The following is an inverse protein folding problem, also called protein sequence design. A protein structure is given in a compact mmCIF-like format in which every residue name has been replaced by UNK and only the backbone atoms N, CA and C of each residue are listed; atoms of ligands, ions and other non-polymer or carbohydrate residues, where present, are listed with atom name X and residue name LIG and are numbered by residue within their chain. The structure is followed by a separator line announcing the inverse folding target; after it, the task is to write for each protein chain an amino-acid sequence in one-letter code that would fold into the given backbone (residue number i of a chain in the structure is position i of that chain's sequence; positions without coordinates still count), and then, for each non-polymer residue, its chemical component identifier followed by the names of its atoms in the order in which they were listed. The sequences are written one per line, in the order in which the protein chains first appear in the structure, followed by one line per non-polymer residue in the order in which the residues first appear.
data_IF_885623452648
#
_entry.id   IF_885623452648
#
_cell.length_a   1.000
_cell.length_b   1.000
_cell.length_c   1.000
_cell.angle_alpha   90.00
_cell.angle_beta   90.00
_cell.angle_gamma   90.00
#
_symmetry.space_group_name_H-M   'P 1'
#
loop_
_entity.id
_entity.type
_entity.pdbx_description
1 polymer ?
#
# COMPACT_ATOMS: atom_id res chain seq x y z
N UNK A 1 -25.28 23.60 -28.14
CA UNK A 1 -25.25 22.75 -28.77
C UNK A 1 -24.08 21.65 -27.95
N UNK A 2 -22.96 21.48 -28.00
CA UNK A 2 -22.29 20.68 -27.15
C UNK A 2 -22.74 20.48 -25.88
N UNK A 3 -23.51 21.13 -24.97
CA UNK A 3 -23.88 20.24 -23.98
C UNK A 3 -25.34 19.56 -23.93
N UNK A 4 -26.05 20.19 -24.42
CA UNK A 4 -27.38 19.40 -24.63
C UNK A 4 -26.79 17.61 -25.78
N UNK A 5 -25.60 17.65 -26.38
CA UNK A 5 -25.27 16.84 -27.08
C UNK A 5 -24.77 15.52 -26.13
N UNK A 6 -23.73 16.25 -24.99
CA UNK A 6 -23.47 15.10 -23.71
C UNK A 6 -24.68 14.67 -22.93
N UNK A 7 -25.63 15.59 -22.64
CA UNK A 7 -27.34 15.26 -22.21
C UNK A 7 -27.58 13.85 -22.93
N UNK A 8 -27.57 14.02 -24.35
CA UNK A 8 -27.83 12.55 -25.20
C UNK A 8 -27.24 11.81 -24.89
N UNK A 9 -25.89 11.89 -25.19
CA UNK A 9 -24.88 10.83 -24.68
C UNK A 9 -25.30 9.94 -23.53
N UNK A 10 -25.50 10.69 -22.52
CA UNK A 10 -25.54 10.56 -20.83
C UNK A 10 -26.66 9.66 -21.13
N UNK A 11 -28.10 9.87 -21.76
CA UNK A 11 -29.44 9.20 -21.54
C UNK A 11 -29.11 8.37 -22.31
N UNK A 12 -28.34 7.87 -23.47
CA UNK A 12 -28.45 6.29 -24.18
C UNK A 12 -27.03 5.69 -23.62
N UNK A 13 -26.56 6.24 -22.31
CA UNK A 13 -25.56 5.64 -21.82
C UNK A 13 -24.26 5.62 -22.38
N UNK A 14 -24.10 6.19 -22.92
CA UNK A 14 -23.05 6.30 -24.41
C UNK A 14 -21.89 7.48 -23.82
N UNK A 15 -21.23 6.71 -22.61
CA UNK A 15 -20.77 7.87 -21.67
C UNK A 15 -19.21 7.99 -22.29
N UNK A 16 -18.46 7.49 -22.90
CA UNK A 16 -17.28 7.99 -23.72
C UNK A 16 -16.84 8.56 -24.58
N UNK A 17 -18.40 8.69 -25.00
CA UNK A 17 -18.92 9.95 -26.19
C UNK A 17 -19.08 11.47 -25.94
N UNK A 18 -19.83 10.88 -24.31
CA UNK A 18 -20.39 11.93 -23.70
C UNK A 18 -18.92 12.74 -22.55
N UNK A 19 -17.96 11.66 -22.25
CA UNK A 19 -16.75 12.48 -22.13
C UNK A 19 -16.25 13.01 -23.05
N UNK A 20 -15.98 12.27 -24.17
CA UNK A 20 -14.83 13.12 -25.60
C UNK A 20 -16.18 14.27 -25.51
N UNK A 21 -17.09 14.46 -25.58
CA UNK A 21 -17.46 15.57 -25.93
C UNK A 21 -17.65 17.00 -25.21
N UNK A 22 -17.50 16.22 -23.68
CA UNK A 22 -17.03 16.92 -22.36
C UNK A 22 -16.07 17.90 -22.10
N UNK A 23 -15.14 16.80 -22.48
CA UNK A 23 -13.86 17.28 -22.27
C UNK A 23 -13.20 18.79 -23.36
N UNK A 24 -13.75 18.69 -24.46
CA UNK A 24 -14.14 20.14 -25.51
C UNK A 24 -14.83 21.35 -24.32
N UNK A 25 -15.33 20.75 -24.20
CA UNK A 25 -16.27 21.88 -22.93
C UNK A 25 -15.40 22.51 -21.90
N UNK A 26 -14.56 21.32 -21.06
CA UNK A 26 -14.22 22.11 -20.42
C UNK A 26 -12.88 22.87 -20.63
N UNK A 27 -12.00 22.09 -21.80
CA UNK A 27 -11.52 23.29 -22.48
C UNK A 27 -11.26 24.78 -22.49
N UNK A 28 -12.92 25.08 -23.07
CA UNK A 28 -13.40 26.06 -22.89
C UNK A 28 -13.77 27.01 -22.00
N UNK A 29 -14.58 25.97 -21.12
CA UNK A 29 -14.85 26.52 -19.56
C UNK A 29 -14.47 25.50 -18.46
N UNK A 30 -13.71 25.76 -17.95
CA UNK A 30 -13.09 25.08 -16.77
C UNK A 30 -13.83 25.08 -15.70
N UNK A 31 -14.70 25.76 -15.66
CA UNK A 31 -15.92 25.50 -14.24
C UNK A 31 -16.94 24.60 -14.42
N UNK A 32 -16.99 23.80 -15.59
CA UNK A 32 -17.90 22.67 -16.34
C UNK A 32 -17.11 21.29 -15.49
N UNK A 33 -15.93 21.44 -15.49
CA UNK A 33 -14.94 19.98 -14.63
C UNK A 33 -15.80 19.00 -13.87
N UNK A 34 -16.70 19.67 -13.29
CA UNK A 34 -18.28 18.74 -12.11
C UNK A 34 -18.62 17.92 -12.93
N UNK A 35 -18.91 18.49 -14.31
CA UNK A 35 -19.83 17.24 -14.72
C UNK A 35 -19.08 16.11 -15.67
N UNK A 36 -17.53 16.55 -15.96
CA UNK A 36 -16.76 15.52 -16.60
C UNK A 36 -16.47 14.35 -15.01
N UNK A 37 -16.18 15.10 -14.30
CA UNK A 37 -16.10 14.24 -13.11
C UNK A 37 -17.38 13.08 -12.62
N UNK A 38 -18.53 13.65 -13.02
CA UNK A 38 -19.46 12.64 -12.44
C UNK A 38 -19.55 11.78 -14.16
N UNK A 39 -19.62 12.70 -14.90
CA UNK A 39 -19.10 10.99 -16.51
C UNK A 39 -18.14 10.31 -16.16
N UNK A 40 -16.93 10.41 -15.91
CA UNK A 40 -16.17 9.47 -15.33
C UNK A 40 -16.61 8.77 -14.24
N UNK A 41 -17.67 9.10 -13.83
CA UNK A 41 -18.04 8.32 -12.73
C UNK A 41 -18.61 7.27 -13.23
N UNK A 42 -19.77 7.97 -14.17
CA UNK A 42 -20.74 6.79 -14.22
C UNK A 42 -20.08 5.67 -15.93
N UNK A 43 -18.65 6.11 -16.16
CA UNK A 43 -18.28 5.17 -17.19
C UNK A 43 -17.38 4.19 -16.54
N UNK A 44 -17.64 3.84 -15.32
CA UNK A 44 -16.38 3.29 -14.36
C UNK A 44 -14.86 3.08 -14.35
N UNK A 45 -15.09 4.75 -14.74
CA UNK A 45 -13.78 5.03 -14.71
C UNK A 45 -13.25 5.78 -13.62
N UNK A 46 -13.43 5.24 -12.12
CA UNK A 46 -13.43 6.22 -10.99
C UNK A 46 -11.70 6.56 -10.41
N UNK A 47 -10.78 5.88 -11.15
CA UNK A 47 -9.82 6.23 -10.66
C UNK A 47 -8.89 7.87 -11.10
N UNK A 48 -9.96 7.83 -12.77
CA UNK A 48 -9.75 9.20 -13.48
C UNK A 48 -10.64 10.33 -12.77
N UNK A 49 -11.90 9.65 -12.23
CA UNK A 49 -12.76 10.29 -11.48
C UNK A 49 -12.09 11.33 -10.18
N UNK A 50 -11.71 10.28 -9.61
CA UNK A 50 -10.39 10.98 -7.99
C UNK A 50 -9.53 11.69 -8.21
N UNK A 51 -8.88 11.40 -9.33
CA UNK A 51 -7.95 12.03 -9.87
C UNK A 51 -8.06 13.73 -9.99
N UNK A 52 -9.19 13.89 -10.92
CA UNK A 52 -10.22 14.99 -11.27
C UNK A 52 -10.34 15.73 -10.24
N UNK A 53 -11.46 15.07 -9.52
CA UNK A 53 -11.87 15.67 -8.08
C UNK A 53 -11.02 16.37 -7.09
N UNK A 54 -9.50 15.30 -6.96
CA UNK A 54 -8.32 16.21 -6.05
C UNK A 54 -8.19 17.85 -6.77
N UNK A 55 -7.90 17.23 -8.20
CA UNK A 55 -7.51 18.64 -8.93
C UNK A 55 -8.52 19.72 -8.71
N UNK A 56 -9.45 19.68 -8.78
CA UNK A 56 -11.09 19.81 -8.69
C UNK A 56 -10.93 21.11 -7.24
N UNK A 57 -10.76 20.08 -6.31
CA UNK A 57 -10.60 20.83 -5.21
C UNK A 57 -9.84 21.54 -5.06
N UNK A 58 -8.95 21.86 -5.60
CA UNK A 58 -7.70 22.44 -5.57
C UNK A 58 -7.99 23.97 -5.80
N UNK A 59 -8.45 23.88 -7.03
CA UNK A 59 -8.93 25.04 -7.75
C UNK A 59 -9.64 25.61 -7.31
N UNK A 60 -10.88 25.17 -6.91
CA UNK A 60 -12.09 25.60 -6.81
C UNK A 60 -12.99 25.35 -5.36
N UNK A 61 -12.47 24.35 -4.90
CA UNK A 61 -13.45 23.99 -3.46
C UNK A 61 -14.23 22.83 -3.93
N UNK A 62 -14.83 22.03 -3.21
CA UNK A 62 -15.37 21.06 -3.35
C UNK A 62 -16.82 21.59 -2.99
N UNK A 63 -18.31 21.46 -3.67
CA UNK A 63 -19.38 21.29 -3.07
C UNK A 63 -19.73 19.95 -2.61
N UNK A 64 -20.66 19.83 -1.11
CA UNK A 64 -21.14 18.67 -0.89
C UNK A 64 -21.36 17.66 -1.45
N UNK A 65 -22.16 17.59 -2.65
CA UNK A 65 -22.10 16.29 -3.72
C UNK A 65 -20.97 15.92 -3.97
N UNK A 66 -19.87 16.62 -4.53
CA UNK A 66 -18.58 15.94 -5.09
C UNK A 66 -17.73 15.67 -3.85
N UNK A 67 -18.38 15.97 -2.23
CA UNK A 67 -17.30 15.84 -1.21
C UNK A 67 -17.81 13.83 -0.89
N UNK A 68 -19.31 14.30 -0.74
CA UNK A 68 -19.92 12.88 -0.82
C UNK A 68 -19.48 11.59 -1.87
N UNK A 69 -19.32 12.13 -3.09
CA UNK A 69 -18.75 11.35 -4.56
C UNK A 69 -17.69 10.36 -4.32
N UNK A 70 -16.81 11.46 -3.53
CA UNK A 70 -14.86 11.52 -3.08
C UNK A 70 -15.09 10.64 -1.95
N UNK A 71 -15.89 10.94 -1.28
CA UNK A 71 -15.70 9.71 0.39
C UNK A 71 -15.94 8.29 -0.44
N UNK A 72 -17.10 8.04 -0.76
CA UNK A 72 -17.68 6.88 -1.65
C UNK A 72 -16.68 6.45 -2.67
N UNK A 73 -15.96 7.11 -3.50
CA UNK A 73 -14.81 6.36 -4.63
C UNK A 73 -13.34 6.27 -3.58
N UNK A 74 -13.53 7.26 -2.92
CA UNK A 74 -12.17 6.24 -1.74
C UNK A 74 -12.57 5.32 -0.79
N UNK A 75 -13.72 5.11 -0.45
CA UNK A 75 -14.16 4.27 0.16
C UNK A 75 -13.88 2.37 -0.79
N UNK A 76 -14.81 2.92 -2.44
CA UNK A 76 -14.67 1.83 -3.23
C UNK A 76 -13.32 1.52 -4.18
N UNK A 77 -12.48 2.62 -4.04
CA UNK A 77 -11.13 2.18 -4.76
C UNK A 77 -9.70 2.03 -3.47
N UNK A 78 -10.25 1.50 -2.15
CA UNK A 78 -9.89 1.08 -1.76
C UNK A 78 -9.15 -0.22 -2.03
N UNK A 79 -7.87 -0.94 -2.15
CA UNK A 79 -6.96 -1.74 -1.63
C UNK A 79 -6.49 -0.57 -0.49
N UNK A 80 -6.34 -1.38 0.65
CA UNK A 80 -6.37 -0.61 2.09
C UNK A 80 -5.12 0.23 1.64
N UNK A 81 -5.14 1.60 2.19
CA UNK A 81 -4.74 3.30 2.40
C UNK A 81 -4.35 3.38 1.11
N UNK A 82 -4.74 4.27 0.89
CA UNK A 82 -3.66 6.07 0.13
C UNK A 82 -4.95 6.67 0.36
N UNK A 83 -4.48 7.79 1.66
CA UNK A 83 -4.98 9.21 1.82
C UNK A 83 -3.46 9.57 1.88
N UNK A 84 -2.82 10.45 1.06
CA UNK A 84 -1.78 11.49 0.76
C UNK A 84 -1.50 11.59 1.94
N UNK A 85 -1.62 11.70 3.34
CA UNK A 85 -0.85 12.01 4.12
C UNK A 85 0.66 11.31 4.26
N UNK A 86 1.68 11.93 4.36
CA UNK A 86 3.42 11.00 4.77
C UNK A 86 2.67 11.01 6.11
N UNK A 87 2.19 10.11 6.47
CA UNK A 87 2.09 10.03 8.07
C UNK A 87 3.66 9.63 8.46
N UNK A 88 3.83 10.81 8.80
CA UNK A 88 5.55 10.46 8.92
C UNK A 88 5.91 9.62 10.78
N UNK A 89 6.65 9.25 10.77
CA UNK A 89 7.43 7.81 11.56
C UNK A 89 7.07 8.43 12.85
N UNK A 90 6.73 8.88 12.95
CA UNK A 90 6.30 10.11 14.42
C UNK A 90 5.07 9.92 14.66
N UNK A 91 4.36 10.51 13.54
CA UNK A 91 2.77 10.27 13.75
C UNK A 91 2.29 8.66 13.64
N UNK A 92 2.84 8.02 13.13
CA UNK A 92 2.48 6.61 13.17
C UNK A 92 2.68 5.79 14.42
N UNK A 93 3.68 5.82 15.35
CA UNK A 93 3.94 5.46 16.54
C UNK A 93 3.09 6.17 17.65
N UNK A 94 3.07 7.15 17.52
CA UNK A 94 2.19 8.40 18.37
C UNK A 94 0.73 7.32 18.52
N UNK A 95 0.14 7.23 16.63
CA UNK A 95 -1.01 6.41 16.76
C UNK A 95 -1.18 5.51 17.32
N UNK A 96 -0.01 4.23 16.90
CA UNK A 96 -0.23 3.19 17.43
C UNK A 96 -0.21 3.20 18.65
N UNK A 97 0.85 4.10 19.84
CA UNK A 97 0.25 4.20 21.33
C UNK A 97 -0.76 4.42 22.18
N UNK A 98 -1.47 5.18 20.94
CA UNK A 98 -2.63 6.19 21.32
C UNK A 98 -4.07 5.12 21.25
N UNK A 99 -4.01 4.24 20.45
CA UNK A 99 -5.11 3.47 19.46
C UNK A 99 -4.85 1.97 19.32
N UNK A 100 -5.72 0.86 19.81
CA UNK A 100 -5.51 -0.41 19.26
C UNK A 100 -4.26 -0.69 18.37
N UNK A 101 -3.43 -1.50 19.28
CA UNK A 101 -2.52 -1.62 17.86
C UNK A 101 -3.04 -2.73 16.84
N UNK A 102 -3.24 -2.05 15.69
CA UNK A 102 -3.17 -2.36 14.37
C UNK A 102 -2.20 -3.11 13.56
N UNK A 103 -1.68 -4.52 13.04
CA UNK A 103 -0.69 -4.72 11.96
C UNK A 103 -1.04 -4.04 11.10
N UNK A 104 -1.48 -3.01 10.02
CA UNK A 104 -1.11 -1.99 9.04
C UNK A 104 -0.50 -1.23 9.66
N UNK A 105 -0.48 -0.30 10.81
CA UNK A 105 -0.05 0.51 11.43
C UNK A 105 1.50 0.30 11.68
N UNK A 106 1.52 -1.37 12.30
CA UNK A 106 2.74 -1.56 12.50
C UNK A 106 4.10 -1.66 11.38
N UNK A 107 3.03 -2.44 10.15
CA UNK A 107 3.81 -2.79 9.20
C UNK A 107 4.53 -1.69 8.18
N UNK A 108 4.14 -0.49 8.67
CA UNK A 108 4.00 0.70 8.35
C UNK A 108 5.49 1.49 8.94
N UNK A 109 5.30 1.60 10.19
CA UNK A 109 6.43 1.75 11.10
C UNK A 109 7.67 1.00 10.85
N UNK A 110 7.73 0.16 10.92
CA UNK A 110 8.55 -1.18 10.41
C UNK A 110 8.99 -0.76 9.06
N UNK A 111 8.42 -0.27 7.72
CA UNK A 111 8.68 -0.40 6.77
C UNK A 111 9.48 1.45 6.52
N UNK A 112 8.95 2.12 7.71
CA UNK A 112 10.06 3.35 7.85
C UNK A 112 11.34 3.34 8.40
N UNK A 113 10.82 2.69 9.66
CA UNK A 113 11.96 2.70 10.66
C UNK A 113 13.20 2.13 10.45
N UNK A 114 13.24 1.23 9.59
CA UNK A 114 14.29 0.27 8.96
C UNK A 114 15.18 1.56 8.24
N UNK A 115 15.02 2.41 7.56
CA UNK A 115 15.59 3.38 6.97
C UNK A 115 16.10 4.57 8.00
N UNK A 116 15.01 5.41 9.05
CA UNK A 116 15.18 6.33 9.32
C UNK A 116 15.46 6.10 10.93
N UNK A 117 15.27 5.29 11.75
CA UNK A 117 15.01 5.01 13.13
C UNK A 117 15.11 3.20 13.43
N UNK A 118 16.89 3.28 13.78
CA UNK A 118 16.95 1.63 13.92
C UNK A 118 16.43 1.14 15.05
N UNK A 119 16.74 2.28 16.28
CA UNK A 119 16.20 1.96 17.36
C UNK A 119 14.95 1.71 17.37
N UNK A 120 13.91 2.87 16.98
CA UNK A 120 12.72 2.33 16.61
C UNK A 120 12.31 0.84 16.26
N UNK A 121 12.88 0.40 14.77
CA UNK A 121 12.84 -0.50 14.46
C UNK A 121 12.85 -2.08 15.24
N UNK A 122 14.27 -1.55 15.99
CA UNK A 122 14.38 -2.79 17.00
C UNK A 122 12.82 -3.66 18.01
N UNK A 123 12.69 -1.72 18.43
CA UNK A 123 11.71 -2.17 19.30
C UNK A 123 10.41 -2.65 19.29
N UNK A 124 10.16 -2.04 17.95
CA UNK A 124 8.72 -2.52 17.08
C UNK A 124 8.71 -4.04 16.47
N UNK A 125 9.90 -4.20 16.25
CA UNK A 125 10.27 -5.94 15.26
C UNK A 125 9.94 -6.71 16.55
N UNK A 126 10.61 -6.47 18.36
CA UNK A 126 10.26 -7.16 19.28
C UNK A 126 9.08 -7.52 19.43
N UNK A 127 7.85 -5.96 19.51
CA UNK A 127 6.59 -6.41 20.00
C UNK A 127 5.68 -7.54 18.50
N UNK A 128 6.33 -7.40 17.34
CA UNK A 128 5.40 -7.75 15.94
C UNK A 128 4.87 -8.81 16.67
N UNK A 129 5.79 -9.66 16.97
CA UNK A 129 5.71 -11.62 16.94
C UNK A 129 4.49 -11.51 18.03
N UNK A 130 4.34 -10.59 19.30
CA UNK A 130 3.81 -10.83 20.50
C UNK A 130 2.25 -9.86 20.05
N UNK A 131 2.25 -9.09 19.13
CA UNK A 131 1.13 -8.71 19.17
C UNK A 131 0.18 -9.20 17.71
N UNK A 132 0.95 -10.24 16.89
CA UNK A 132 0.67 -10.11 15.64
C UNK A 132 1.22 -11.81 14.81
N UNK A 133 1.26 -12.54 15.86
CA UNK A 133 2.10 -13.93 15.62
C UNK A 133 1.62 -14.70 14.29
N UNK A 134 0.21 -14.45 14.06
CA UNK A 134 -0.56 -15.27 13.02
C UNK A 134 0.03 -14.36 11.43
N UNK A 135 1.11 -13.47 11.67
CA UNK A 135 1.53 -12.57 9.96
C UNK A 135 3.04 -12.87 10.44
N UNK A 136 3.25 -13.20 9.04
CA UNK A 136 4.87 -13.72 8.55
C UNK A 136 5.53 -12.61 8.39
N UNK A 137 5.16 -11.15 8.25
CA UNK A 137 6.00 -10.29 8.26
C UNK A 137 6.40 -9.81 9.63
N UNK A 138 5.51 -10.41 10.52
CA UNK A 138 6.15 -10.02 12.32
C UNK A 138 7.95 -10.89 12.40
N UNK A 139 7.34 -12.00 11.92
CA UNK A 139 8.89 -12.82 12.02
C UNK A 139 9.93 -12.11 10.85
N UNK A 140 9.72 -12.13 10.14
CA UNK A 140 10.69 -11.41 8.91
C UNK A 140 11.44 -10.29 9.91
N UNK A 141 10.54 -9.13 10.13
CA UNK A 141 11.08 -8.26 10.53
C UNK A 141 11.56 -7.94 12.22
N UNK A 142 11.28 -9.15 13.12
CA UNK A 142 11.78 -9.47 14.27
C UNK A 142 13.59 -10.84 13.56
N UNK A 143 13.37 -11.02 12.49
CA UNK A 143 14.64 -11.77 12.23
C UNK A 143 15.80 -11.03 11.32
N UNK A 144 15.06 -9.97 10.54
CA UNK A 144 15.89 -9.11 9.96
C UNK A 144 16.68 -7.96 11.30
N UNK A 145 15.79 -7.73 12.40
CA UNK A 145 16.52 -6.90 13.51
C UNK A 145 17.34 -7.75 14.44
N UNK A 146 17.32 -8.75 14.15
CA UNK A 146 18.04 -9.97 14.71
C UNK A 146 19.76 -10.07 13.60
N UNK A 147 19.57 -9.86 13.05
CA UNK A 147 20.46 -10.06 11.56
C UNK A 147 21.30 -8.78 11.56
N UNK A 148 20.42 -8.00 11.97
CA UNK A 148 21.49 -6.43 11.89
C UNK A 148 22.05 -6.29 13.45
N UNK A 149 22.18 -7.06 14.59
CA UNK A 149 22.54 -7.04 15.73
C UNK A 149 23.56 -8.11 15.49
N UNK A 150 24.23 -8.62 14.22
CA UNK A 150 25.21 -10.11 14.65
C UNK A 150 24.47 -11.31 15.24
N UNK A 151 22.79 -11.40 15.45
CA UNK A 151 22.51 -12.21 16.02
C UNK A 151 21.59 -13.51 15.20
N UNK A 152 22.79 -13.86 14.38
CA UNK A 152 22.59 -14.92 13.26
C UNK A 152 21.80 -16.19 13.32
N UNK A 153 21.67 -16.71 14.44
CA UNK A 153 21.28 -17.94 14.84
C UNK A 153 20.04 -17.61 15.56
N UNK A 154 19.72 -16.78 16.36
CA UNK A 154 18.10 -16.15 16.55
C UNK A 154 17.49 -15.78 15.72
N UNK A 155 18.41 -15.13 14.61
CA UNK A 155 16.92 -14.43 13.48
C UNK A 155 16.93 -16.13 12.59
N UNK A 156 18.24 -16.71 12.16
CA UNK A 156 17.30 -18.43 11.53
C UNK A 156 16.32 -19.04 12.52
N UNK A 157 16.10 -19.09 13.95
CA UNK A 157 15.68 -19.52 14.65
C UNK A 157 14.15 -19.23 14.83
N UNK A 158 14.09 -17.62 14.77
CA UNK A 158 12.35 -16.66 14.24
C UNK A 158 12.12 -16.99 12.75
N UNK A 159 12.77 -16.64 11.55
CA UNK A 159 12.62 -16.88 10.67
C UNK A 159 12.42 -17.91 9.87
N UNK A 160 12.54 -19.50 9.96
CA UNK A 160 12.31 -20.61 9.55
C UNK A 160 11.16 -20.88 10.52
N UNK A 161 10.80 -20.47 11.81
CA UNK A 161 9.10 -20.34 12.10
C UNK A 161 8.56 -19.41 11.49
N UNK A 162 9.22 -18.58 10.96
CA UNK A 162 7.82 -17.62 10.07
C UNK A 162 7.95 -17.85 8.57
N UNK A 163 8.33 -18.81 8.26
CA UNK A 163 8.29 -18.77 6.67
C UNK A 163 7.17 -19.77 6.31
N UNK A 164 7.03 -20.49 7.64
CA UNK A 164 5.57 -21.49 7.24
C UNK A 164 4.37 -21.23 7.17
N UNK A 165 4.51 -19.67 7.95
CA UNK A 165 3.27 -18.76 7.66
C UNK A 165 2.73 -17.95 6.63
N UNK A 166 3.55 -17.98 5.47
CA UNK A 166 3.19 -17.82 4.28
C UNK A 166 2.40 -18.44 3.40
N UNK A 167 1.51 -17.57 2.93
CA UNK A 167 0.79 -18.71 1.79
C UNK A 167 0.60 -17.79 0.55
N UNK A 168 0.88 -17.88 -0.42
CA UNK A 168 0.94 -17.54 -1.81
C UNK A 168 1.28 -16.05 -1.82
N UNK A 169 2.18 -16.03 -0.96
CA UNK A 169 3.24 -14.66 -1.21
C UNK A 169 4.39 -14.64 -1.56
N UNK A 170 4.75 -14.67 -3.17
CA UNK A 170 6.27 -14.90 -3.38
C UNK A 170 7.82 -14.19 -3.16
N UNK A 171 6.73 -12.50 -2.93
CA UNK A 171 7.81 -11.58 -2.62
C UNK A 171 8.01 -11.50 -0.81
N UNK A 172 7.22 -11.89 -0.29
CA UNK A 172 7.60 -12.51 1.27
C UNK A 172 8.65 -13.18 1.22
N UNK A 173 8.22 -14.13 0.47
CA UNK A 173 9.08 -15.47 0.68
C UNK A 173 10.68 -15.00 0.06
N UNK A 174 10.81 -14.73 -0.65
CA UNK A 174 12.08 -14.10 -1.47
C UNK A 174 12.82 -13.09 -0.37
N UNK A 175 12.07 -12.92 0.34
CA UNK A 175 12.91 -11.63 1.59
C UNK A 175 13.42 -12.79 2.76
N UNK A 176 12.72 -13.44 3.33
CA UNK A 176 13.24 -14.91 4.31
C UNK A 176 14.35 -15.32 3.49
N UNK A 177 14.18 -16.28 2.41
CA UNK A 177 15.16 -16.44 2.17
C UNK A 177 16.23 -15.74 1.80
N UNK A 178 16.41 -14.19 1.08
CA UNK A 178 17.21 -13.50 1.23
C UNK A 178 18.21 -13.28 2.60
N UNK A 179 17.32 -12.78 3.96
CA UNK A 179 17.74 -13.30 4.65
C UNK A 179 18.23 -14.63 5.68
N UNK A 180 18.14 -15.81 5.37
CA UNK A 180 18.12 -16.65 5.66
C UNK A 180 19.49 -17.52 4.97
N UNK A 181 19.59 -16.99 3.56
CA UNK A 181 20.62 -17.05 2.67
C UNK A 181 21.79 -16.66 4.02
N UNK A 182 22.25 -15.43 3.90
CA UNK A 182 23.14 -14.50 4.06
C UNK A 182 23.26 -14.85 6.07
N UNK A 183 22.35 -15.17 6.71
CA UNK A 183 22.42 -15.75 8.39
C UNK A 183 22.88 -16.87 8.35
N UNK A 184 23.13 -17.79 7.65
CA UNK A 184 23.69 -18.98 7.17
C UNK A 184 25.10 -18.84 6.80
N UNK A 185 25.24 -18.09 6.03
CA UNK A 185 26.91 -17.82 5.27
C UNK A 185 27.41 -17.07 6.35
N UNK A 186 27.16 -16.10 7.62
CA UNK A 186 27.84 -15.51 8.57
C UNK A 186 28.17 -16.90 9.65
N UNK A 187 27.33 -18.10 9.87
CA UNK A 187 27.66 -18.81 10.59
C UNK A 187 28.35 -19.97 10.14
N UNK A 188 28.72 -19.87 9.05
CA UNK A 188 29.85 -20.50 8.53
C UNK A 188 28.92 -21.85 7.80
N UNK A 189 27.76 -22.13 7.54
CA UNK A 189 27.02 -22.83 7.58
C UNK A 189 26.79 -23.03 5.26
N UNK A 190 27.54 -23.15 4.96
CA UNK A 190 27.39 -22.71 3.54
C UNK A 190 26.35 -23.87 2.79
N UNK A 191 25.91 -25.14 3.41
CA UNK A 191 25.03 -26.13 2.61
C UNK A 191 23.60 -25.92 2.78
N UNK A 192 23.53 -25.33 4.05
CA UNK A 192 22.25 -24.33 4.40
C UNK A 192 22.08 -23.35 3.88
N UNK A 193 22.92 -22.17 3.32
CA UNK A 193 22.86 -21.33 2.51
C UNK A 193 22.72 -21.49 1.26
N UNK A 194 22.90 -22.61 0.71
CA UNK A 194 22.44 -23.37 -0.75
C UNK A 194 20.95 -23.55 -1.15
N UNK A 195 20.69 -24.83 -0.23
CA UNK A 195 19.22 -25.25 -0.02
C UNK A 195 18.46 -24.06 -0.40
N UNK A 196 18.13 -22.74 0.31
CA UNK A 196 17.34 -21.98 0.77
C UNK A 196 18.07 -20.99 -0.59
N UNK A 197 19.16 -20.84 -1.26
CA UNK A 197 19.10 -20.02 -2.73
C UNK A 197 18.43 -21.18 -3.87
N UNK A 198 18.61 -22.47 -3.18
CA UNK A 198 17.86 -23.21 -4.89
C UNK A 198 16.14 -23.16 -4.81
N UNK A 199 15.88 -22.81 -3.53
CA UNK A 199 14.45 -22.40 -2.99
C UNK A 199 13.84 -21.04 -3.87
N UNK A 200 14.79 -20.10 -3.36
CA UNK A 200 14.41 -18.60 -3.82
C UNK A 200 14.70 -18.67 -5.30
N UNK A 201 15.61 -20.08 -5.87
CA UNK A 201 15.50 -19.75 -7.46
C UNK A 201 14.23 -20.40 -7.87
N UNK A 202 13.50 -21.04 -7.59
CA UNK A 202 12.23 -22.34 -8.18
C UNK A 202 11.30 -20.95 -7.95
N UNK A 203 11.00 -20.36 -7.08
CA UNK A 203 9.82 -19.25 -6.97
C UNK A 203 10.10 -18.02 -8.07
N UNK A 204 10.93 -18.15 -8.94
CA UNK A 204 11.14 -17.04 -9.85
C UNK A 204 10.22 -17.48 -11.43
N UNK A 205 9.88 -18.57 -11.53
CA UNK A 205 8.66 -19.27 -12.49
C UNK A 205 7.61 -18.73 -12.09
#
# INVERSE_FOLDING_TARGET
MLKHLVAIHKRDKNYQEAIKTQLIIVKQKPKQRAELIYLYYLNDEYMQALSLIDVFEKDYGLTTRLKQLKNKLVLRNKPQTVISTIDSLPKLISDFKLNPPSFNTLKKILTLAIKDDIPAYHMYSNLAIDLFPAQPFSYLSKGRALQLQGKHQEAIDILEIGIDFIIENSLLEVQFYTILISAYKRLNQPQKALEYKMKLQNNKI
#
